data_IF_214316787261
#
_entry.id   IF_214316787261
#
_cell.length_a   1.000
_cell.length_b   1.000
_cell.length_c   1.000
_cell.angle_alpha   90.00
_cell.angle_beta   90.00
_cell.angle_gamma   90.00
#
_symmetry.space_group_name_H-M   'P 1'
#
loop_
_entity.id
_entity.type
_entity.pdbx_description
1 polymer ?
#
# COMPACT_ATOMS: atom_id res chain seq x y z
N UNK A 1 -33.64 18.79 -18.15
CA UNK A 1 -33.06 19.20 -16.59
C UNK A 1 -33.78 18.71 -15.94
N UNK A 2 -33.99 17.35 -14.88
CA UNK A 2 -34.59 16.69 -14.20
C UNK A 2 -34.82 17.34 -12.86
N UNK A 3 -35.43 18.44 -12.38
CA UNK A 3 -35.64 18.51 -10.52
C UNK A 3 -35.47 17.55 -9.65
N UNK A 4 -34.51 16.84 -9.59
CA UNK A 4 -34.56 16.16 -8.47
C UNK A 4 -34.91 17.02 -6.66
N UNK A 5 -35.76 16.86 -6.38
CA UNK A 5 -36.67 17.40 -4.84
C UNK A 5 -36.03 15.90 -3.98
N UNK A 6 -35.33 16.38 -3.03
CA UNK A 6 -34.77 15.50 -1.91
C UNK A 6 -35.91 15.89 -1.36
N UNK A 7 -36.70 14.88 -0.84
CA UNK A 7 -37.78 15.19 0.60
C UNK A 7 -36.81 15.11 1.95
N UNK A 8 -36.07 15.96 2.17
CA UNK A 8 -35.48 16.25 3.60
C UNK A 8 -36.78 16.68 4.80
N UNK A 9 -37.16 16.15 5.53
CA UNK A 9 -37.88 17.14 6.61
C UNK A 9 -36.63 17.21 7.76
N UNK A 10 -36.57 18.21 8.04
CA UNK A 10 -35.38 18.62 8.87
C UNK A 10 -36.32 18.79 10.12
N UNK A 11 -36.31 17.89 11.02
CA UNK A 11 -37.54 18.37 12.37
C UNK A 11 -36.25 18.37 13.12
N UNK A 12 -36.43 20.15 13.99
CA UNK A 12 -35.90 20.24 14.98
C UNK A 12 -36.30 20.50 16.15
N UNK A 13 -36.07 19.57 17.46
CA UNK A 13 -36.58 19.01 18.33
C UNK A 13 -35.65 20.45 19.45
N UNK A 14 -36.15 21.64 19.74
CA UNK A 14 -35.63 23.00 20.63
C UNK A 14 -36.06 22.45 22.12
N UNK A 15 -35.05 21.48 22.66
CA UNK A 15 -35.64 22.05 24.16
C UNK A 15 -35.60 22.92 24.99
N UNK A 16 -36.97 24.05 25.71
CA UNK A 16 -36.67 25.38 25.95
C UNK A 16 -37.06 25.22 27.62
N UNK A 17 -36.09 25.51 28.59
CA UNK A 17 -36.46 25.65 29.74
C UNK A 17 -38.02 26.59 30.08
N UNK A 18 -38.76 25.80 30.93
CA UNK A 18 -40.15 26.44 31.11
C UNK A 18 -40.38 27.93 31.08
N UNK A 19 -39.72 28.69 31.60
CA UNK A 19 -39.71 29.78 32.32
C UNK A 19 -38.87 30.73 31.63
N UNK A 20 -38.66 30.33 29.78
CA UNK A 20 -38.22 31.44 29.08
C UNK A 20 -38.74 30.80 27.88
N UNK A 21 -40.07 30.20 27.65
CA UNK A 21 -40.92 30.28 26.05
C UNK A 21 -41.13 31.55 25.70
N UNK A 22 -41.34 32.50 26.20
CA UNK A 22 -41.96 34.09 26.12
C UNK A 22 -40.66 34.50 25.08
N UNK A 23 -39.27 34.16 25.41
CA UNK A 23 -38.13 34.90 24.55
C UNK A 23 -38.21 34.11 23.14
N UNK A 24 -38.63 32.96 23.21
CA UNK A 24 -39.13 32.70 21.98
C UNK A 24 -39.73 32.92 20.80
N UNK A 25 -40.48 33.92 21.25
CA UNK A 25 -41.96 34.98 20.29
C UNK A 25 -40.96 35.65 19.94
N UNK A 26 -39.73 36.45 20.22
CA UNK A 26 -39.01 37.22 19.56
C UNK A 26 -38.40 37.17 18.48
N UNK A 27 -37.40 35.31 19.15
CA UNK A 27 -36.35 34.91 18.23
C UNK A 27 -37.09 35.08 16.57
N UNK A 28 -38.16 33.90 16.70
CA UNK A 28 -39.10 33.48 15.52
C UNK A 28 -39.30 34.85 14.25
N UNK A 29 -40.00 35.76 15.23
CA UNK A 29 -39.99 36.72 14.29
C UNK A 29 -38.97 37.57 13.62
N UNK A 30 -37.72 37.54 13.65
CA UNK A 30 -37.09 37.71 13.01
C UNK A 30 -36.38 36.69 11.69
N UNK A 31 -37.00 35.50 11.68
CA UNK A 31 -36.97 34.14 10.54
C UNK A 31 -38.41 34.23 9.87
N UNK A 32 -39.55 35.23 9.60
CA UNK A 32 -40.41 34.65 8.46
C UNK A 32 -39.58 35.02 7.07
N UNK A 33 -39.08 34.07 6.65
CA UNK A 33 -38.87 33.82 5.58
C UNK A 33 -38.60 32.67 4.61
N UNK A 34 -39.32 31.79 5.25
CA UNK A 34 -39.23 30.84 4.56
C UNK A 34 -40.65 29.99 4.98
N UNK A 35 -42.00 30.17 4.67
CA UNK A 35 -42.88 28.67 4.95
C UNK A 35 -43.21 28.86 3.28
N UNK A 36 -43.64 28.08 2.89
CA UNK A 36 -44.72 27.89 1.66
C UNK A 36 -45.24 28.21 0.81
N UNK A 37 -45.78 27.65 -0.25
CA UNK A 37 -46.10 27.56 -1.30
C UNK A 37 -47.32 28.34 -1.37
N UNK A 38 -47.33 29.39 -2.84
CA UNK A 38 -48.77 29.77 -3.10
C UNK A 38 -48.87 31.27 -2.79
N UNK A 39 -48.77 32.49 -2.98
CA UNK A 39 -49.12 33.45 -3.77
C UNK A 39 -47.90 34.61 -4.37
N UNK A 40 -48.35 34.79 -5.48
CA UNK A 40 -47.53 36.27 -6.48
C UNK A 40 -46.46 36.90 -5.89
N UNK A 41 -45.94 37.38 -7.58
CA UNK A 41 -44.74 38.64 -6.99
C UNK A 41 -43.23 38.45 -6.88
N UNK A 42 -42.71 38.62 -8.17
CA UNK A 42 -40.79 38.87 -7.52
C UNK A 42 -40.79 40.55 -6.87
N UNK A 43 -39.59 40.94 -6.89
CA UNK A 43 -38.07 40.68 -7.08
C UNK A 43 -37.08 40.75 -6.56
N UNK A 44 -35.79 40.39 -6.80
CA UNK A 44 -34.50 40.89 -6.71
C UNK A 44 -33.43 40.43 -4.81
N UNK A 45 -32.49 40.20 -5.45
CA UNK A 45 -31.02 40.07 -5.24
C UNK A 45 -30.19 39.91 -3.67
N UNK A 46 -29.85 38.80 -3.57
CA UNK A 46 -27.96 38.93 -4.11
C UNK A 46 -27.28 37.23 -3.25
N UNK A 47 -26.11 37.42 -3.94
CA UNK A 47 -25.79 35.83 -3.72
C UNK A 47 -24.48 35.93 -2.46
N UNK A 48 -24.02 35.55 -2.24
CA UNK A 48 -23.05 34.57 -1.08
C UNK A 48 -22.72 33.40 -1.84
N UNK A 49 -21.50 32.79 -2.16
CA UNK A 49 -20.88 31.50 -2.05
C UNK A 49 -20.18 31.21 -0.81
N UNK A 50 -20.42 30.30 -0.16
CA UNK A 50 -19.22 29.68 0.56
C UNK A 50 -18.79 27.98 0.72
N UNK A 51 -17.85 27.73 0.14
CA UNK A 51 -17.36 26.41 -0.14
C UNK A 51 -17.23 25.60 1.08
N UNK A 52 -17.66 24.52 1.53
CA UNK A 52 -17.52 23.72 2.33
C UNK A 52 -16.56 22.31 1.87
N UNK A 53 -15.41 22.45 2.89
CA UNK A 53 -14.61 21.03 2.59
C UNK A 53 -15.85 19.68 2.87
N UNK A 54 -15.13 18.74 2.45
CA UNK A 54 -15.42 17.27 2.86
C UNK A 54 -15.05 16.80 3.93
N UNK A 55 -16.17 15.90 4.90
CA UNK A 55 -15.48 15.47 6.07
C UNK A 55 -14.91 14.13 6.24
N UNK A 56 -13.91 14.13 6.90
CA UNK A 56 -13.13 13.01 7.12
C UNK A 56 -13.79 12.05 8.48
N UNK A 57 -13.36 10.58 7.61
CA UNK A 57 -13.96 9.97 8.01
C UNK A 57 -12.69 8.63 9.30
N UNK A 58 -13.01 8.35 10.57
CA UNK A 58 -12.24 7.86 11.44
C UNK A 58 -13.02 6.64 11.93
N UNK A 59 -12.12 5.10 11.77
CA UNK A 59 -12.64 3.67 11.66
C UNK A 59 -12.29 3.10 13.29
N UNK A 60 -13.67 3.06 14.07
CA UNK A 60 -12.87 1.98 15.43
C UNK A 60 -13.21 0.17 15.33
N UNK A 61 -12.54 0.10 15.44
CA UNK A 61 -12.43 -1.60 14.75
C UNK A 61 -12.73 -3.05 15.55
N UNK A 62 -14.13 -2.75 16.37
CA UNK A 62 -14.46 -3.52 17.09
C UNK A 62 -16.28 -3.70 16.49
N UNK A 63 -16.65 -3.34 16.30
CA UNK A 63 -18.54 -3.13 16.12
C UNK A 63 -18.85 -3.08 14.70
N UNK A 64 -18.53 -2.58 13.72
CA UNK A 64 -18.88 -2.59 12.15
C UNK A 64 -19.94 -1.16 12.51
N UNK A 65 -19.44 -0.31 12.93
CA UNK A 65 -20.41 0.96 13.23
C UNK A 65 -19.55 1.93 12.39
N UNK A 66 -20.37 2.89 12.13
CA UNK A 66 -19.79 3.85 11.21
C UNK A 66 -19.98 5.30 11.57
N UNK A 67 -19.15 6.00 11.73
CA UNK A 67 -19.51 7.20 12.52
C UNK A 67 -18.80 8.57 11.44
N UNK A 68 -19.88 9.46 11.04
CA UNK A 68 -19.19 10.64 10.26
C UNK A 68 -19.25 11.45 11.55
N UNK A 69 -18.25 12.54 11.77
CA UNK A 69 -17.74 13.58 12.27
C UNK A 69 -18.18 14.75 11.36
N UNK A 70 -19.57 15.39 11.47
CA UNK A 70 -19.63 16.82 10.50
C UNK A 70 -18.52 18.17 11.33
N UNK A 71 -18.08 18.54 10.39
CA UNK A 71 -17.58 20.22 11.22
C UNK A 71 -18.23 21.05 12.52
N UNK A 72 -17.98 20.90 13.40
CA UNK A 72 -19.07 21.86 14.42
C UNK A 72 -18.77 23.66 13.45
N UNK A 73 -20.07 23.32 13.21
CA UNK A 73 -20.13 25.02 12.94
C UNK A 73 -20.56 25.69 14.01
N UNK A 74 -19.26 26.74 14.24
CA UNK A 74 -19.64 27.83 15.65
C UNK A 74 -20.36 29.05 15.24
N UNK A 75 -21.59 28.72 15.56
CA UNK A 75 -22.56 29.81 15.86
C UNK A 75 -22.31 30.52 17.39
N UNK A 76 -22.12 31.60 17.49
CA UNK A 76 -21.69 32.40 18.76
C UNK A 76 -23.95 32.57 19.14
N UNK A 77 -23.93 31.86 19.99
CA UNK A 77 -24.79 31.97 21.09
C UNK A 77 -24.81 32.65 22.25
N UNK A 78 -26.10 32.75 22.71
CA UNK A 78 -25.53 33.22 24.36
C UNK A 78 -24.90 32.41 24.97
N UNK A 79 -24.67 32.21 26.23
CA UNK A 79 -23.97 31.22 26.98
C UNK A 79 -24.82 29.99 27.99
N UNK A 80 -26.07 30.49 27.55
CA UNK A 80 -27.41 29.56 28.22
C UNK A 80 -27.62 28.51 27.46
N UNK A 81 -27.23 28.64 26.08
CA UNK A 81 -28.04 27.62 25.18
C UNK A 81 -26.90 26.38 24.66
N UNK A 82 -27.51 25.46 25.12
CA UNK A 82 -25.96 24.03 24.95
C UNK A 82 -26.67 23.20 23.80
N UNK A 83 -25.95 22.89 22.81
CA UNK A 83 -26.59 21.64 22.06
C UNK A 83 -25.89 20.67 22.22
N UNK A 84 -26.60 19.62 22.74
CA UNK A 84 -26.33 17.76 22.82
C UNK A 84 -27.24 17.30 21.89
N UNK A 85 -26.82 16.41 20.93
CA UNK A 85 -27.14 15.87 20.16
C UNK A 85 -26.57 14.38 19.84
N UNK A 86 -27.04 13.60 19.53
CA UNK A 86 -26.21 12.22 19.27
C UNK A 86 -27.29 11.70 18.02
N UNK A 87 -26.80 11.27 16.98
CA UNK A 87 -27.31 10.83 15.81
C UNK A 87 -27.05 9.42 15.43
N UNK A 88 -28.12 8.51 15.54
CA UNK A 88 -28.18 7.55 14.84
C UNK A 88 -28.60 7.28 13.52
N UNK A 89 -27.97 6.78 12.88
CA UNK A 89 -28.83 6.78 10.94
C UNK A 89 -28.52 4.98 10.98
N UNK A 90 -29.92 4.21 10.68
CA UNK A 90 -30.03 3.10 10.36
C UNK A 90 -29.75 2.93 8.49
N UNK A 91 -28.56 3.14 7.77
CA UNK A 91 -29.26 3.14 6.19
C UNK A 91 -30.01 1.40 6.10
N UNK A 92 -31.03 1.51 5.40
CA UNK A 92 -31.69 0.52 4.57
C UNK A 92 -31.30 0.25 3.01
N UNK A 93 -30.56 -0.37 2.75
CA UNK A 93 -29.59 -0.37 1.58
C UNK A 93 -30.19 -0.11 0.03
N UNK A 94 -31.45 0.38 0.13
CA UNK A 94 -31.99 0.14 -0.98
C UNK A 94 -32.00 1.76 -2.09
N UNK A 95 -31.46 2.29 -1.70
CA UNK A 95 -31.63 3.79 -2.72
C UNK A 95 -29.75 4.52 -2.76
N UNK A 96 -29.03 3.28 -2.85
CA UNK A 96 -27.69 3.92 -2.98
C UNK A 96 -27.65 3.76 -4.20
N UNK A 97 -26.80 4.61 -5.54
CA UNK A 97 -26.68 4.62 -7.05
C UNK A 97 -25.49 3.08 -6.76
N UNK A 98 -25.55 2.49 -8.36
CA UNK A 98 -24.69 1.44 -8.04
C UNK A 98 -23.56 1.79 -8.41
N UNK A 99 -22.86 3.08 -8.78
CA UNK A 99 -21.21 3.86 -8.81
C UNK A 99 -21.06 3.58 -7.04
N UNK A 100 -21.71 4.34 -6.34
CA UNK A 100 -21.70 4.52 -5.01
C UNK A 100 -21.42 3.36 -4.28
N UNK A 101 -22.45 2.24 -4.45
CA UNK A 101 -22.27 1.39 -3.69
C UNK A 101 -21.19 -0.09 -4.38
N UNK A 102 -20.67 -0.03 -5.68
CA UNK A 102 -19.47 -0.28 -5.91
C UNK A 102 -18.28 0.34 -5.26
N UNK A 103 -18.13 1.76 -5.57
CA UNK A 103 -17.14 2.05 -4.28
C UNK A 103 -16.52 1.78 -2.87
N UNK A 104 -18.04 1.89 -2.25
CA UNK A 104 -18.23 1.89 -1.38
C UNK A 104 -18.09 0.50 -0.69
N UNK A 105 -18.44 -0.47 -1.77
CA UNK A 105 -17.75 -2.23 -1.56
C UNK A 105 -16.51 -2.07 -2.08
N UNK A 106 -15.47 -1.72 -2.93
CA UNK A 106 -14.28 -1.89 -2.85
C UNK A 106 -13.45 -0.81 -2.03
N UNK A 107 -13.75 0.40 -1.12
CA UNK A 107 -12.92 0.72 -0.37
C UNK A 107 -13.29 -0.30 1.08
N UNK A 108 -14.23 -0.96 1.23
CA UNK A 108 -14.01 -1.61 2.43
C UNK A 108 -13.62 -3.05 1.73
N UNK A 109 -13.26 -3.99 0.57
CA UNK A 109 -12.97 -4.78 0.44
C UNK A 109 -11.10 -4.65 0.34
N UNK A 110 -10.80 -3.62 0.13
CA UNK A 110 -9.44 -2.81 -0.20
C UNK A 110 -9.09 -2.66 1.81
N UNK A 111 -9.71 -2.47 2.33
CA UNK A 111 -9.20 -2.37 3.87
C UNK A 111 -9.09 -3.75 4.66
N UNK A 112 -10.24 -4.43 4.09
CA UNK A 112 -10.17 -5.85 4.59
C UNK A 112 -8.83 -6.24 4.12
N UNK A 113 -8.45 -6.16 3.01
CA UNK A 113 -7.03 -6.63 2.42
C UNK A 113 -6.00 -6.42 2.96
N UNK A 114 -5.94 -5.07 3.41
CA UNK A 114 -4.64 -4.33 3.78
C UNK A 114 -4.86 -4.60 5.42
N UNK A 115 -5.94 -5.16 5.94
CA UNK A 115 -6.15 -5.31 7.53
C UNK A 115 -5.23 -6.83 7.77
N UNK A 116 -5.88 -8.22 6.68
CA UNK A 116 -5.41 -9.17 6.44
C UNK A 116 -4.00 -9.08 5.96
N UNK A 117 -3.44 -8.25 5.40
CA UNK A 117 -1.73 -8.14 5.17
C UNK A 117 -1.53 -8.13 6.28
N UNK A 118 -1.83 -6.85 6.86
CA UNK A 118 -0.98 -6.31 8.44
C UNK A 118 -1.09 -7.21 9.42
N UNK A 119 -1.81 -8.68 9.50
CA UNK A 119 -1.91 -9.86 10.51
C UNK A 119 -1.26 -10.39 10.11
N UNK A 120 -0.85 -10.43 8.85
CA UNK A 120 -0.20 -12.02 8.15
C UNK A 120 1.16 -11.73 8.87
N UNK A 121 1.58 -10.58 8.30
CA UNK A 121 3.15 -10.07 8.48
C UNK A 121 3.07 -9.85 10.40
N UNK A 122 1.99 -9.48 11.26
CA UNK A 122 2.46 -9.47 12.06
C UNK A 122 2.44 -10.97 12.90
N UNK A 123 2.16 -11.96 11.85
CA UNK A 123 2.48 -13.41 12.56
C UNK A 123 3.88 -13.35 12.36
N UNK A 124 3.85 -13.87 10.78
CA UNK A 124 5.41 -14.26 10.31
C UNK A 124 6.17 -13.38 11.16
N UNK A 125 6.30 -12.36 11.27
CA UNK A 125 7.17 -11.59 12.23
C UNK A 125 7.72 -12.43 13.48
N UNK A 126 6.73 -12.68 14.78
CA UNK A 126 6.76 -13.49 15.62
C UNK A 126 7.16 -15.03 15.44
N UNK A 127 7.13 -15.40 14.18
CA UNK A 127 7.73 -16.76 13.99
C UNK A 127 9.54 -16.34 14.19
N UNK A 128 9.44 -15.85 12.87
CA UNK A 128 10.99 -15.01 13.14
C UNK A 128 11.67 -14.67 13.89
N UNK A 129 10.99 -13.77 15.45
CA UNK A 129 11.60 -13.65 16.44
C UNK A 129 12.31 -14.96 17.02
N UNK A 130 11.71 -16.38 16.91
CA UNK A 130 11.71 -17.42 17.65
C UNK A 130 12.95 -18.29 16.60
N UNK A 131 13.35 -17.51 15.67
CA UNK A 131 14.74 -18.49 14.93
C UNK A 131 16.07 -17.76 15.66
N UNK A 132 16.73 -18.86 15.71
CA UNK A 132 18.43 -18.39 15.52
C UNK A 132 19.12 -18.41 14.54
N UNK A 133 20.21 -18.00 14.98
CA UNK A 133 21.06 -17.74 13.63
C UNK A 133 21.59 -18.66 12.73
N UNK A 134 21.86 -20.10 13.44
CA UNK A 134 22.02 -20.86 12.96
C UNK A 134 21.39 -21.80 12.10
N UNK A 135 20.11 -21.45 12.66
CA UNK A 135 18.90 -21.95 11.65
C UNK A 135 19.03 -21.82 10.15
N UNK A 136 18.94 -19.97 10.78
CA UNK A 136 19.00 -19.14 9.16
C UNK A 136 19.97 -19.56 8.58
N UNK A 137 21.02 -19.82 9.24
CA UNK A 137 22.35 -19.72 8.39
C UNK A 137 22.31 -21.21 7.28
N UNK A 138 21.72 -22.32 8.19
CA UNK A 138 21.79 -23.43 7.33
C UNK A 138 21.01 -23.62 6.15
N UNK A 139 19.64 -22.87 6.45
CA UNK A 139 18.47 -22.72 5.50
C UNK A 139 18.98 -21.68 4.27
N UNK A 140 19.93 -20.53 4.74
CA UNK A 140 20.24 -19.69 3.59
C UNK A 140 21.22 -21.05 2.41
N UNK A 141 22.19 -21.96 3.16
CA UNK A 141 23.12 -22.33 2.34
C UNK A 141 22.28 -23.68 1.76
N UNK A 142 21.00 -24.13 2.12
CA UNK A 142 20.43 -24.88 0.84
C UNK A 142 19.67 -24.19 0.08
N UNK A 143 19.30 -22.89 -0.08
CA UNK A 143 18.46 -21.64 -0.52
C UNK A 143 19.82 -21.75 -1.70
N UNK A 144 20.83 -21.31 -1.18
CA UNK A 144 21.99 -20.86 -2.61
C UNK A 144 22.48 -22.46 -3.12
N UNK A 145 22.68 -23.54 -2.81
CA UNK A 145 22.62 -24.21 -3.32
C UNK A 145 21.58 -24.95 -4.55
N UNK A 146 20.18 -24.76 -4.15
CA UNK A 146 19.13 -24.51 -4.96
C UNK A 146 19.01 -24.02 -6.45
N UNK A 147 19.33 -22.80 -5.50
CA UNK A 147 19.44 -21.51 -6.31
C UNK A 147 20.40 -21.23 -7.50
N UNK A 148 21.62 -22.24 -7.24
CA UNK A 148 22.53 -21.97 -8.44
C UNK A 148 22.47 -23.29 -8.69
N UNK A 149 21.93 -24.14 -8.87
CA UNK A 149 21.31 -25.54 -9.59
C UNK A 149 20.19 -25.03 -10.55
N UNK A 150 19.29 -24.15 -10.60
CA UNK A 150 18.33 -23.63 -11.31
C UNK A 150 18.61 -23.59 -12.80
N UNK A 151 18.39 -24.06 -13.28
CA UNK A 151 18.77 -23.88 -15.03
C UNK A 151 18.75 -22.09 -15.75
N UNK A 152 17.32 -21.84 -15.20
CA UNK A 152 17.48 -20.30 -15.25
C UNK A 152 18.52 -19.01 -14.23
N UNK A 153 18.64 -19.87 -13.69
CA UNK A 153 19.98 -18.92 -12.89
C UNK A 153 21.35 -19.57 -13.18
N UNK A 154 21.65 -20.45 -14.02
CA UNK A 154 22.71 -20.82 -14.90
C UNK A 154 22.99 -20.04 -16.04
N UNK A 155 21.99 -19.62 -17.04
CA UNK A 155 22.13 -19.13 -18.41
C UNK A 155 21.61 -17.78 -17.95
N UNK A 156 21.14 -17.00 -17.21
CA UNK A 156 21.64 -16.32 -15.95
C UNK A 156 22.75 -15.03 -16.66
N UNK A 157 22.55 -13.91 -17.42
CA UNK A 157 23.73 -13.23 -17.55
C UNK A 157 24.03 -11.68 -16.66
N UNK A 158 22.62 -11.31 -16.15
CA UNK A 158 22.41 -10.52 -15.87
C UNK A 158 21.40 -10.62 -14.81
N UNK A 159 21.49 -10.64 -13.14
CA UNK A 159 21.12 -11.20 -11.72
C UNK A 159 20.08 -10.11 -11.08
N UNK A 160 19.11 -9.80 -10.65
CA UNK A 160 18.94 -8.93 -9.77
C UNK A 160 18.97 -9.52 -8.49
N UNK A 161 19.85 -9.20 -7.21
CA UNK A 161 19.86 -9.57 -5.97
C UNK A 161 19.50 -8.96 -4.71
N UNK A 162 18.31 -8.88 -3.56
CA UNK A 162 19.02 -7.95 -2.82
C UNK A 162 19.62 -8.47 -1.65
N UNK A 163 19.84 -7.27 -1.38
CA UNK A 163 21.24 -7.00 0.07
C UNK A 163 20.60 -7.47 1.17
N UNK A 164 20.61 -8.57 2.34
CA UNK A 164 19.89 -8.96 3.54
C UNK A 164 20.03 -8.00 4.39
N UNK A 165 18.92 -8.18 5.23
CA UNK A 165 18.77 -8.02 6.42
C UNK A 165 19.54 -8.56 7.22
N UNK A 166 19.84 -8.13 8.49
CA UNK A 166 21.22 -8.99 9.38
C UNK A 166 19.93 -9.97 10.28
N UNK A 167 18.98 -10.24 9.65
CA UNK A 167 17.98 -11.10 10.52
C UNK A 167 16.71 -11.02 9.53
N UNK A 168 15.92 -12.30 9.68
CA UNK A 168 14.64 -12.93 9.58
C UNK A 168 14.57 -12.31 8.04
N UNK A 169 15.47 -12.60 7.13
CA UNK A 169 15.98 -13.19 5.49
C UNK A 169 16.59 -13.96 5.68
N UNK A 170 16.74 -14.83 4.39
CA UNK A 170 17.70 -15.77 4.29
C UNK A 170 18.90 -14.50 3.92
N UNK A 171 20.01 -15.00 3.98
CA UNK A 171 21.62 -14.51 3.67
C UNK A 171 21.61 -14.66 2.37
N UNK A 172 21.74 -13.36 1.91
CA UNK A 172 22.13 -13.59 -0.17
C UNK A 172 23.16 -13.41 -0.31
N UNK A 173 24.62 -12.90 1.00
CA UNK A 173 25.82 -12.86 0.63
C UNK A 173 26.55 -13.78 -0.51
N UNK A 174 26.05 -14.97 -0.01
CA UNK A 174 26.89 -16.13 -1.23
C UNK A 174 26.15 -16.35 -2.48
N UNK A 175 24.81 -16.06 -2.83
CA UNK A 175 24.59 -15.78 -3.86
C UNK A 175 25.03 -14.68 -4.91
N UNK A 176 25.46 -13.68 -4.32
CA UNK A 176 26.25 -12.72 -4.93
C UNK A 176 27.81 -12.80 -5.25
N UNK A 177 27.90 -13.78 -4.55
CA UNK A 177 29.96 -14.00 -4.62
C UNK A 177 29.53 -14.68 -5.52
N UNK A 178 28.98 -15.80 -5.73
CA UNK A 178 28.42 -16.80 -6.60
C UNK A 178 28.57 -16.26 -8.60
N UNK A 179 27.08 -15.42 -8.75
CA UNK A 179 27.14 -14.42 -9.41
C UNK A 179 28.38 -13.92 -9.95
N UNK A 180 28.80 -13.34 -9.08
CA UNK A 180 30.25 -12.19 -9.73
C UNK A 180 30.85 -13.28 -9.94
N UNK A 181 31.28 -14.07 -9.20
CA UNK A 181 32.46 -15.15 -9.63
C UNK A 181 32.32 -16.20 -11.04
N UNK A 182 30.59 -16.02 -11.33
CA UNK A 182 30.69 -16.83 -12.61
C UNK A 182 30.75 -15.92 -13.51
N UNK A 183 31.02 -14.56 -13.23
CA UNK A 183 30.49 -13.47 -14.31
C UNK A 183 29.40 -13.13 -14.58
N UNK A 184 29.09 -13.52 -14.00
CA UNK A 184 27.36 -12.43 -14.20
C UNK A 184 27.42 -11.04 -13.36
N UNK A 185 26.30 -10.04 -14.07
CA UNK A 185 26.28 -8.92 -14.05
C UNK A 185 25.28 -8.30 -13.20
N UNK A 186 25.55 -8.57 -11.63
CA UNK A 186 24.69 -8.34 -10.40
C UNK A 186 24.46 -6.80 -10.49
N UNK A 187 22.75 -6.91 -10.10
CA UNK A 187 22.02 -5.77 -9.87
C UNK A 187 21.75 -5.30 -8.70
N UNK A 188 21.85 -4.92 -7.51
CA UNK A 188 20.80 -4.29 -6.11
C UNK A 188 20.03 -3.39 -6.04
N UNK A 189 18.88 -3.97 -5.62
CA UNK A 189 18.16 -2.84 -5.20
C UNK A 189 18.20 -1.41 -4.53
N UNK A 190 18.11 -0.11 -4.96
CA UNK A 190 17.97 1.15 -4.66
C UNK A 190 16.51 1.74 -5.04
N UNK A 191 16.47 2.63 -3.37
CA UNK A 191 15.15 3.53 -3.34
C UNK A 191 15.95 5.13 -3.94
N UNK A 192 15.00 5.59 -4.61
CA UNK A 192 15.48 6.98 -4.83
C UNK A 192 14.09 7.63 -4.72
N UNK A 193 13.89 9.04 -4.81
CA UNK A 193 12.50 9.79 -5.21
C UNK A 193 12.12 10.27 -6.72
N UNK A 194 10.88 9.61 -6.85
CA UNK A 194 10.28 9.67 -8.29
C UNK A 194 10.59 11.28 -8.62
N UNK A 195 10.85 11.16 -10.11
CA UNK A 195 11.06 12.68 -10.85
C UNK A 195 10.50 12.40 -12.56
N UNK A 196 9.83 13.30 -12.05
CA UNK A 196 9.54 14.31 -11.36
C UNK A 196 8.56 13.65 -10.92
N UNK A 197 8.29 14.26 -9.73
CA UNK A 197 7.46 14.35 -8.29
C UNK A 197 6.28 14.12 -8.83
N UNK A 198 5.52 13.03 -7.90
CA UNK A 198 4.03 12.70 -8.19
C UNK A 198 3.02 13.72 -8.52
N UNK A 199 2.05 13.90 -8.95
CA UNK A 199 1.13 15.07 -8.99
C UNK A 199 -0.07 14.53 -8.12
N UNK A 200 -0.11 15.23 -7.13
CA UNK A 200 -1.05 15.27 -6.46
C UNK A 200 -2.75 14.35 -6.93
N UNK A 201 -2.78 12.86 -6.67
CA UNK A 201 -4.10 12.85 -7.66
C UNK A 201 -3.29 11.64 -7.97
N UNK A 202 -2.27 11.49 -9.15
CA UNK A 202 -1.78 10.57 -9.59
C UNK A 202 -1.58 9.47 -8.81
N UNK A 203 -1.74 7.97 -9.48
CA UNK A 203 -1.11 6.60 -8.92
C UNK A 203 0.69 6.68 -8.65
N UNK A 204 0.82 7.38 -8.58
CA UNK A 204 2.63 7.39 -8.86
C UNK A 204 2.83 7.51 -7.20
N UNK A 205 3.75 6.52 -7.05
CA UNK A 205 4.58 6.88 -5.23
C UNK A 205 5.47 7.82 -5.25
N UNK A 206 6.20 8.41 -4.30
CA UNK A 206 6.83 9.51 -4.14
C UNK A 206 8.20 8.81 -3.85
N UNK A 207 8.71 7.40 -3.60
CA UNK A 207 10.04 6.84 -4.28
C UNK A 207 9.89 5.51 -5.08
N UNK A 208 10.38 5.55 -5.61
CA UNK A 208 10.58 4.22 -6.46
C UNK A 208 12.00 3.65 -6.35
N UNK A 209 11.76 2.17 -6.55
CA UNK A 209 13.03 1.33 -6.77
C UNK A 209 13.37 1.11 -7.95
N UNK A 210 14.91 0.76 -8.27
CA UNK A 210 15.64 0.86 -9.32
C UNK A 210 16.73 -0.37 -8.98
N UNK A 211 17.00 -0.89 -9.87
CA UNK A 211 18.45 -1.64 -9.90
C UNK A 211 19.44 -0.94 -10.38
N UNK A 212 20.28 -1.26 -9.64
CA UNK A 212 22.20 -0.43 -9.56
C UNK A 212 23.13 -1.53 -9.59
N UNK A 213 24.17 -1.83 -10.80
CA UNK A 213 25.15 -2.57 -10.60
C UNK A 213 26.13 -2.43 -9.63
N UNK A 214 26.41 -3.78 -9.10
CA UNK A 214 27.47 -4.10 -8.75
C UNK A 214 28.65 -4.13 -9.26
N UNK A 215 29.61 -3.86 -9.17
CA UNK A 215 30.59 -3.47 -10.28
C UNK A 215 31.90 -4.91 -10.08
N UNK A 216 32.01 -5.13 -8.39
CA UNK A 216 32.94 -6.49 -8.14
C UNK A 216 32.46 -6.89 -6.89
N UNK A 217 33.56 -7.51 -5.98
CA UNK A 217 33.33 -8.25 -4.78
C UNK A 217 33.94 -7.42 -3.91
N UNK A 218 34.86 -6.97 -4.40
CA UNK A 218 35.07 -5.36 -3.58
C UNK A 218 34.78 -4.38 -3.32
N UNK A 219 33.80 -4.00 -4.45
CA UNK A 219 32.51 -2.97 -4.17
C UNK A 219 31.19 -3.51 -3.42
N UNK A 220 30.98 -4.84 -3.56
CA UNK A 220 30.43 -5.25 -2.55
C UNK A 220 30.71 -4.95 -1.19
N UNK A 221 31.61 -5.74 -0.47
CA UNK A 221 32.38 -5.38 0.63
C UNK A 221 32.54 -4.60 1.11
N UNK A 222 33.03 -3.12 0.37
CA UNK A 222 32.93 -2.17 0.78
C UNK A 222 31.75 -1.28 0.82
N UNK A 223 30.60 -1.85 0.74
CA UNK A 223 29.46 -1.44 1.07
C UNK A 223 29.08 -0.73 2.31
N UNK A 224 28.72 0.40 2.68
CA UNK A 224 28.16 0.71 4.23
C UNK A 224 27.55 0.28 4.66
N UNK A 225 26.84 -0.10 5.43
CA UNK A 225 25.22 -0.72 6.16
C UNK A 225 24.52 0.37 6.57
N UNK A 226 23.76 1.09 5.97
CA UNK A 226 22.77 1.87 6.41
C UNK A 226 22.19 1.67 7.38
N UNK A 227 21.20 2.32 8.69
CA UNK A 227 20.13 2.25 9.71
C UNK A 227 19.71 0.59 9.60
N UNK A 228 19.41 0.22 8.86
CA UNK A 228 18.86 -1.46 8.92
C UNK A 228 19.71 -2.29 9.05
N UNK A 229 20.97 -2.25 9.22
CA UNK A 229 22.11 -3.19 8.87
C UNK A 229 21.99 -3.74 7.45
N UNK A 230 21.33 -2.85 6.37
CA UNK A 230 21.88 -2.95 4.81
C UNK A 230 22.56 -2.74 4.35
N UNK A 231 23.61 -3.38 3.49
CA UNK A 231 25.00 -2.43 2.72
C UNK A 231 24.03 -1.80 2.00
N UNK A 232 24.38 -0.89 1.63
CA UNK A 232 23.53 -0.16 0.57
C UNK A 232 25.06 1.44 0.17
N UNK A 233 24.69 1.32 -1.26
CA UNK A 233 25.46 2.28 -2.04
C UNK A 233 25.02 3.97 -1.55
N UNK A 234 26.58 4.43 -1.63
CA UNK A 234 26.66 5.50 -1.03
C UNK A 234 26.24 6.79 -2.69
N UNK A 235 25.75 7.73 -1.89
CA UNK A 235 25.23 9.03 -3.23
C UNK A 235 26.51 9.22 -4.29
N UNK A 236 27.64 9.26 -3.64
CA UNK A 236 28.87 9.32 -4.58
C UNK A 236 28.77 7.90 -5.65
N UNK A 237 28.68 6.60 -5.24
CA UNK A 237 29.00 5.21 -5.81
C UNK A 237 27.98 5.23 -7.07
N UNK A 238 26.70 6.14 -6.52
CA UNK A 238 25.22 5.57 -7.64
C UNK A 238 25.80 6.74 -8.88
N UNK A 239 26.52 7.47 -8.65
CA UNK A 239 26.72 8.47 -9.86
C UNK A 239 27.85 7.52 -10.93
N UNK A 240 28.44 6.58 -10.61
CA UNK A 240 29.02 5.82 -11.36
C UNK A 240 28.39 4.20 -11.63
N UNK A 241 27.44 3.83 -11.14
CA UNK A 241 26.52 2.66 -11.20
C UNK A 241 25.65 2.77 -12.33
N UNK A 242 25.38 1.75 -12.75
CA UNK A 242 24.90 1.50 -14.30
C UNK A 242 22.75 1.04 -13.61
N UNK A 243 21.65 1.89 -14.31
CA UNK A 243 20.55 1.62 -13.88
C UNK A 243 19.92 0.57 -14.41
N UNK A 244 19.38 -0.42 -14.17
CA UNK A 244 18.72 -1.42 -15.82
C UNK A 244 17.99 -0.70 -16.29
N UNK A 245 17.04 -0.43 -15.71
CA UNK A 245 15.83 0.62 -16.06
C UNK A 245 16.31 1.64 -17.15
N UNK A 246 17.94 2.26 -17.09
CA UNK A 246 18.50 3.26 -18.13
C UNK A 246 18.97 2.36 -19.25
N UNK A 247 19.46 1.15 -18.95
CA UNK A 247 20.21 0.21 -19.43
C UNK A 247 19.01 -0.43 -20.98
N UNK A 248 17.86 -0.62 -20.52
CA UNK A 248 16.81 -0.96 -20.79
C UNK A 248 16.66 0.42 -22.11
N UNK A 249 16.65 1.46 -22.00
CA UNK A 249 16.34 2.57 -23.00
C UNK A 249 17.61 2.38 -23.90
N UNK A 250 18.73 1.96 -24.03
CA UNK A 250 20.07 1.88 -24.53
C UNK A 250 19.99 0.60 -25.75
N UNK A 251 18.99 -0.38 -25.73
CA UNK A 251 18.50 -1.52 -26.68
C UNK A 251 19.47 -2.83 -25.95
N UNK A 252 19.30 -2.73 -24.42
CA UNK A 252 19.93 -3.84 -23.55
C UNK A 252 18.34 -4.73 -23.16
N UNK A 253 19.05 -5.87 -23.05
CA UNK A 253 18.07 -6.78 -22.94
C UNK A 253 17.00 -6.64 -21.34
N UNK A 254 17.65 -5.59 -20.43
CA UNK A 254 17.28 -5.63 -19.05
C UNK A 254 17.71 -6.68 -18.03
N UNK A 255 16.95 -7.22 -17.07
CA UNK A 255 17.34 -7.92 -16.21
C UNK A 255 16.89 -9.78 -16.83
N UNK A 256 17.50 -10.92 -16.59
CA UNK A 256 17.42 -12.10 -17.04
C UNK A 256 16.31 -12.86 -15.64
N UNK A 257 17.05 -12.68 -14.40
CA UNK A 257 16.70 -13.26 -12.86
C UNK A 257 16.55 -12.30 -11.99
N UNK A 258 15.63 -12.10 -10.95
CA UNK A 258 15.32 -11.25 -9.81
C UNK A 258 15.31 -12.26 -8.63
N UNK A 259 16.16 -12.47 -8.08
CA UNK A 259 15.83 -12.72 -6.35
C UNK A 259 15.47 -11.71 -5.53
N UNK A 260 14.14 -12.16 -4.93
CA UNK A 260 12.99 -11.29 -4.53
C UNK A 260 12.99 -12.21 -2.90
N UNK A 261 13.26 -11.07 -1.91
CA UNK A 261 13.12 -10.83 -0.60
C UNK A 261 11.20 -10.84 -0.28
N UNK A 262 10.66 -11.67 0.48
CA UNK A 262 9.43 -11.38 1.27
C UNK A 262 9.40 -11.61 2.72
N UNK A 263 7.97 -11.16 3.51
CA UNK A 263 7.99 -11.82 4.37
C UNK A 263 7.14 -12.71 4.88
N UNK A 264 6.27 -13.23 3.74
CA UNK A 264 5.42 -14.55 3.62
C UNK A 264 5.44 -14.91 2.00
N UNK A 265 5.38 -15.93 2.04
CA UNK A 265 5.56 -16.93 0.44
C UNK A 265 4.05 -18.12 0.96
N UNK A 266 3.66 -18.63 -0.14
CA UNK A 266 2.63 -19.72 -0.42
C UNK A 266 3.12 -20.66 -1.04
N UNK A 267 2.32 -21.34 -1.72
CA UNK A 267 2.08 -22.39 -2.41
C UNK A 267 1.79 -22.34 -4.06
N UNK A 268 1.08 -21.32 -3.81
CA UNK A 268 0.51 -20.58 -5.31
C UNK A 268 1.76 -19.57 -5.72
N UNK A 269 2.73 -19.56 -5.81
CA UNK A 269 4.04 -18.51 -5.65
C UNK A 269 3.40 -17.09 -5.63
N UNK A 270 2.43 -16.82 -4.32
CA UNK A 270 2.08 -15.67 -3.92
C UNK A 270 3.24 -14.70 -3.47
N UNK A 271 3.67 -13.61 -2.91
CA UNK A 271 4.65 -12.96 -1.81
C UNK A 271 4.10 -11.82 -1.00
N UNK A 272 4.11 -11.67 -0.16
CA UNK A 272 3.84 -10.95 0.54
C UNK A 272 5.43 -9.82 1.12
N UNK A 273 5.24 -8.98 0.84
CA UNK A 273 6.35 -7.78 1.06
C UNK A 273 5.82 -7.21 2.39
N UNK A 274 7.01 -6.28 2.46
CA UNK A 274 6.97 -5.39 3.85
C UNK A 274 5.88 -3.94 3.66
N UNK A 275 5.06 -3.91 2.71
CA UNK A 275 3.92 -3.33 2.55
C UNK A 275 4.15 -1.90 2.24
N UNK A 276 5.40 -1.46 1.15
CA UNK A 276 6.04 -0.29 -0.03
C UNK A 276 5.41 -0.76 -0.91
N UNK A 277 5.44 -2.06 -1.09
CA UNK A 277 5.00 -2.35 -2.59
C UNK A 277 6.06 -1.97 -3.56
N UNK A 278 7.52 -2.07 -3.24
CA UNK A 278 8.51 -1.62 -4.11
C UNK A 278 8.62 -2.38 -5.39
N UNK A 279 8.74 -3.66 -5.24
CA UNK A 279 8.97 -4.67 -6.09
C UNK A 279 7.58 -4.92 -7.25
N UNK A 280 6.83 -5.10 -6.68
CA UNK A 280 5.63 -5.00 -7.55
C UNK A 280 5.43 -3.57 -8.59
N UNK A 281 5.80 -2.76 -7.96
CA UNK A 281 6.14 -1.27 -8.71
C UNK A 281 6.73 -1.38 -9.21
N UNK A 282 7.84 -1.78 -9.06
CA UNK A 282 9.43 -2.13 -10.34
C UNK A 282 9.22 -2.91 -11.50
N UNK A 283 8.52 -3.80 -11.44
CA UNK A 283 8.11 -5.12 -12.31
C UNK A 283 6.81 -4.58 -13.13
N UNK A 284 5.61 -3.81 -12.30
CA UNK A 284 4.91 -3.16 -13.40
C UNK A 284 5.48 -2.44 -14.13
N UNK A 285 6.79 -1.25 -13.89
CA UNK A 285 7.34 -0.21 -14.22
C UNK A 285 7.94 -1.30 -15.42
N UNK A 286 8.80 -2.37 -15.39
CA UNK A 286 9.55 -2.89 -16.01
C UNK A 286 8.89 -3.56 -17.13
N UNK A 287 7.60 -4.43 -16.99
CA UNK A 287 6.94 -4.86 -18.12
C UNK A 287 6.31 -3.72 -19.02
N UNK A 288 5.95 -2.35 -18.85
CA UNK A 288 5.67 -1.61 -19.35
C UNK A 288 6.63 -0.71 -20.41
N UNK A 289 7.79 -0.92 -19.98
CA UNK A 289 9.17 -0.87 -20.82
C UNK A 289 9.61 -1.48 -21.88
N UNK A 290 9.37 -3.00 -21.46
CA UNK A 290 10.05 -3.73 -22.62
C UNK A 290 8.84 -4.73 -23.07
N UNK A 291 7.63 -3.97 -23.29
CA UNK A 291 6.79 -4.64 -24.18
C UNK A 291 5.89 -5.54 -23.45
N UNK A 292 6.06 -5.90 -22.59
CA UNK A 292 5.10 -7.04 -21.78
C UNK A 292 6.35 -8.12 -20.64
N UNK A 293 7.38 -7.69 -21.58
CA UNK A 293 8.47 -9.20 -20.96
C UNK A 293 8.94 -8.63 -19.26
N UNK A 294 8.89 -9.81 -18.68
CA UNK A 294 9.57 -9.56 -17.39
C UNK A 294 10.55 -10.80 -17.65
N UNK A 295 11.85 -10.32 -16.40
CA UNK A 295 12.53 -11.41 -15.92
C UNK A 295 11.91 -12.41 -15.09
N UNK A 296 12.63 -13.88 -15.22
CA UNK A 296 12.26 -14.91 -14.22
C UNK A 296 12.35 -14.35 -13.02
N UNK A 297 11.32 -14.13 -11.38
CA UNK A 297 11.26 -13.97 -10.65
C UNK A 297 11.31 -15.16 -9.73
N UNK A 298 12.49 -15.03 -8.51
CA UNK A 298 12.52 -16.31 -7.81
C UNK A 298 12.38 -15.72 -5.96
N UNK A 299 11.55 -16.09 -5.53
CA UNK A 299 11.48 -15.87 -3.66
C UNK A 299 12.26 -16.41 -3.62
N UNK A 300 12.98 -16.08 -2.13
CA UNK A 300 14.15 -17.03 -1.11
C UNK A 300 13.15 -16.97 0.31
N UNK A 301 12.85 -17.85 1.16
CA UNK A 301 12.16 -17.54 2.13
C UNK A 301 12.90 -18.56 2.95
N UNK A 302 13.05 -18.52 4.07
CA UNK A 302 12.79 -19.57 5.33
C UNK A 302 11.71 -20.02 5.58
N UNK A 303 12.01 -21.32 5.91
CA UNK A 303 10.52 -22.40 6.15
C UNK A 303 9.25 -21.57 7.20
N UNK A 304 9.85 -20.70 8.05
CA UNK A 304 8.65 -19.93 8.51
C UNK A 304 8.09 -18.90 8.43
N UNK A 305 8.65 -18.60 6.66
CA UNK A 305 8.05 -17.78 5.66
C UNK A 305 6.93 -18.16 4.91
N UNK A 306 7.14 -19.73 5.02
CA UNK A 306 6.15 -20.48 3.77
C UNK A 306 5.26 -21.02 4.61
N UNK A 307 3.69 -20.01 3.62
CA UNK A 307 2.68 -20.78 4.40
C UNK A 307 2.34 -22.08 3.77
N UNK A 308 1.53 -22.72 4.70
CA UNK A 308 1.07 -24.12 4.21
C UNK A 308 -0.63 -23.74 4.93
N UNK A 309 -1.47 -24.18 3.96
CA UNK A 309 -2.59 -24.12 3.97
C UNK A 309 -2.97 -24.25 5.66
N UNK A 310 -4.18 -23.97 5.71
CA UNK A 310 -5.02 -23.25 5.23
C UNK A 310 -4.46 -21.90 4.81
N UNK A 311 -3.34 -21.91 5.40
CA UNK A 311 -2.69 -19.91 5.23
C UNK A 311 -2.58 -19.77 4.05
N UNK A 312 -2.58 -18.66 3.85
CA UNK A 312 -1.96 -18.36 2.37
C UNK A 312 -1.94 -16.69 2.32
N UNK A 313 -1.25 -16.20 1.26
CA UNK A 313 -0.94 -15.06 1.20
C UNK A 313 -2.36 -14.29 0.41
N UNK A 314 -2.97 -13.15 1.64
CA UNK A 314 -3.82 -12.58 0.73
C UNK A 314 -3.65 -11.07 -0.03
N UNK A 315 -3.99 -11.48 -1.34
CA UNK A 315 -3.75 -10.47 -2.84
C UNK A 315 -4.38 -9.86 -3.28
N UNK A 316 -4.45 -8.76 -3.85
CA UNK A 316 -5.26 -7.84 -4.70
C UNK A 316 -4.48 -7.56 -6.11
N UNK A 317 -5.73 -7.04 -6.73
CA UNK A 317 -4.78 -6.48 -8.39
C UNK A 317 -3.39 -6.09 -8.53
N UNK A 318 -2.52 -5.59 -7.40
CA UNK A 318 -1.57 -4.84 -7.71
C UNK A 318 0.12 -5.81 -7.34
N UNK A 319 -0.72 -7.15 -6.48
CA UNK A 319 0.23 -7.88 -5.88
C UNK A 319 1.21 -8.83 -7.10
N UNK A 320 2.24 -8.77 -7.49
CA UNK A 320 2.98 -9.83 -8.81
C UNK A 320 3.01 -10.63 -7.87
N UNK A 321 2.84 -12.19 -8.59
CA UNK A 321 3.03 -13.52 -8.46
C UNK A 321 4.37 -13.92 -9.06
N UNK A 322 5.01 -14.92 -8.14
CA UNK A 322 6.72 -14.96 -8.81
C UNK A 322 6.39 -16.19 -9.69
N UNK A 323 7.45 -16.63 -10.70
CA UNK A 323 7.67 -18.11 -10.77
C UNK A 323 7.88 -19.20 -10.04
N UNK A 324 8.94 -18.91 -9.53
CA UNK A 324 9.53 -20.35 -8.49
C UNK A 324 10.03 -19.69 -6.51
N UNK A 325 9.27 -20.41 -6.03
CA UNK A 325 9.69 -19.98 -4.68
C UNK A 325 10.95 -21.04 -4.15
N UNK A 326 11.88 -20.92 -3.38
CA UNK A 326 12.90 -21.60 -2.88
C UNK A 326 12.90 -21.66 -1.16
N UNK A 327 12.24 -22.53 -0.96
CA UNK A 327 12.44 -22.39 0.55
C UNK A 327 13.94 -23.25 1.68
N UNK A 328 13.84 -22.88 2.83
CA UNK A 328 15.27 -22.96 3.43
C UNK A 328 15.16 -24.35 4.05
N UNK A 329 13.97 -25.54 3.78
CA UNK A 329 14.06 -26.58 4.11
C UNK A 329 13.80 -27.58 2.49
N UNK A 330 13.86 -27.12 1.63
CA UNK A 330 14.48 -27.71 0.90
C UNK A 330 13.35 -27.58 -0.33
N UNK A 331 12.39 -27.25 -0.42
CA UNK A 331 10.66 -27.18 -1.36
C UNK A 331 11.77 -26.09 -2.55
N UNK A 332 11.03 -26.54 -3.64
CA UNK A 332 10.98 -25.53 -4.85
C UNK A 332 9.62 -25.70 -5.43
N UNK A 333 8.91 -24.63 -5.31
CA UNK A 333 7.86 -24.19 -5.64
C UNK A 333 7.59 -23.64 -7.30
N UNK A 334 6.93 -24.25 -7.74
CA UNK A 334 7.21 -23.52 -9.26
C UNK A 334 5.74 -23.02 -9.70
N UNK A 335 5.13 -22.19 -9.92
CA UNK A 335 4.00 -21.52 -10.55
C UNK A 335 3.75 -22.32 -11.85
N UNK A 336 2.35 -22.94 -11.45
CA UNK A 336 1.65 -23.81 -12.87
C UNK A 336 1.37 -23.24 -14.35
#
# INVERSE_FOLDING_TARGET
MVPVEFPYTLAWIVNVPQDREEDLGGLLRLHRGLESHQAEILPRHSRTENVLQPPRTLVDAKDSRYFCQVPSIKYKFPAWLTFTGSYEFEFNAMAVSPLTSTIIRRMSTNETLRNAKRELRAAVAKRLDALDAESVREQSRTVVSLLTGLPEYQQARRVSIYLSMPAGEIDTTAIVQDALEQGKRVFIPFTHKAMPAPTPGEDQKPSVMDMVSLESLEDYQGLKRNNWGIPTPTKKSLETRKNCMDEIKTGNPGLDLIVMPGVAFDGECRRLGHGKGYYDYFLRRYSERTDGKVPFTVGVALKDQFLVPPESVPVGDKDWPLDTIIVGDGKVIRRR
#
